data_IF_743573120905
#
_entry.id   IF_743573120905
#
_cell.length_a   1.000
_cell.length_b   1.000
_cell.length_c   1.000
_cell.angle_alpha   90.00
_cell.angle_beta   90.00
_cell.angle_gamma   90.00
#
_symmetry.space_group_name_H-M   'P 1'
#
loop_
_entity.id
_entity.type
_entity.pdbx_description
1 polymer ?
#
# COMPACT_ATOMS: atom_id res chain seq x y z
N UNK A 1 25.25 21.76 -41.02
CA UNK A 1 23.52 22.62 -40.59
C UNK A 1 23.04 21.77 -39.79
N UNK A 2 21.96 22.34 -38.81
CA UNK A 2 21.08 21.68 -37.81
C UNK A 2 19.94 22.52 -37.74
N UNK A 3 18.89 21.30 -37.47
CA UNK A 3 17.55 20.76 -37.52
C UNK A 3 17.21 19.52 -37.90
N UNK A 4 16.73 18.52 -36.83
CA UNK A 4 16.63 18.46 -35.53
C UNK A 4 14.62 18.22 -35.68
N UNK A 5 14.01 17.68 -34.75
CA UNK A 5 12.78 17.31 -34.35
C UNK A 5 12.00 16.98 -36.01
N UNK A 6 10.75 15.98 -35.50
CA UNK A 6 10.62 15.33 -34.44
C UNK A 6 9.05 15.16 -34.98
N UNK A 7 9.04 13.97 -35.31
CA UNK A 7 7.57 13.51 -35.13
C UNK A 7 6.69 13.50 -34.12
N UNK A 8 6.03 14.22 -33.18
CA UNK A 8 5.38 14.49 -32.00
C UNK A 8 3.89 14.14 -32.21
N UNK A 9 3.45 12.83 -31.59
CA UNK A 9 2.35 12.04 -31.90
C UNK A 9 0.98 12.75 -30.63
N UNK A 10 1.52 13.99 -30.62
CA UNK A 10 0.29 14.69 -29.61
C UNK A 10 0.02 16.06 -30.66
N UNK A 11 0.72 16.22 -31.72
CA UNK A 11 0.39 17.08 -32.72
C UNK A 11 -1.25 17.17 -33.51
N UNK A 12 -2.16 16.96 -32.71
CA UNK A 12 -3.23 17.33 -33.11
C UNK A 12 -4.20 17.52 -32.00
N UNK A 13 -4.87 18.65 -31.59
CA UNK A 13 -6.04 19.44 -31.23
C UNK A 13 -6.37 20.84 -31.06
N UNK A 14 -6.51 21.35 -31.69
CA UNK A 14 -6.83 22.85 -32.43
C UNK A 14 -8.17 23.26 -31.27
N UNK A 15 -8.07 24.28 -30.55
CA UNK A 15 -8.96 24.51 -29.29
C UNK A 15 -10.12 25.48 -30.16
N UNK A 16 -11.20 25.15 -30.72
CA UNK A 16 -12.61 25.41 -30.94
C UNK A 16 -13.20 26.79 -29.97
N UNK A 17 -13.14 27.69 -30.11
CA UNK A 17 -13.59 28.95 -29.53
C UNK A 17 -15.38 28.63 -29.74
N UNK A 18 -16.04 28.66 -28.18
CA UNK A 18 -17.21 29.04 -28.77
C UNK A 18 -17.48 30.58 -27.28
N UNK A 19 -18.04 30.91 -28.17
CA UNK A 19 -18.47 32.33 -26.94
C UNK A 19 -20.09 32.24 -27.45
N UNK A 20 -20.87 32.75 -26.68
CA UNK A 20 -21.98 33.23 -26.88
C UNK A 20 -23.69 32.48 -26.15
N UNK A 21 -24.15 31.75 -25.63
CA UNK A 21 -24.43 32.62 -24.08
C UNK A 21 -25.55 33.04 -23.09
N UNK A 22 -25.41 32.93 -21.91
CA UNK A 22 -26.44 33.16 -20.73
C UNK A 22 -27.69 32.47 -21.01
N UNK A 23 -27.84 31.59 -19.21
CA UNK A 23 -29.03 32.21 -18.83
C UNK A 23 -28.76 31.54 -17.41
N UNK A 24 -29.26 32.13 -16.40
CA UNK A 24 -29.13 32.09 -14.86
C UNK A 24 -30.56 32.18 -14.41
N UNK A 25 -30.76 30.95 -13.07
CA UNK A 25 -31.80 30.78 -12.01
C UNK A 25 -31.27 29.93 -11.28
N UNK A 26 -31.78 30.38 -9.99
CA UNK A 26 -31.28 29.77 -8.75
C UNK A 26 -31.77 28.79 -7.91
N UNK A 27 -31.34 28.31 -6.74
CA UNK A 27 -31.04 26.63 -6.63
C UNK A 27 -32.51 26.26 -5.71
N UNK A 28 -32.71 25.14 -5.87
CA UNK A 28 -33.64 24.37 -5.06
C UNK A 28 -33.11 23.71 -3.70
N UNK A 29 -33.11 23.98 -2.35
CA UNK A 29 -32.39 22.53 -1.20
C UNK A 29 -33.76 22.05 -1.00
N UNK A 30 -33.85 20.86 -0.77
CA UNK A 30 -35.08 20.08 -0.26
C UNK A 30 -34.35 18.88 0.61
N UNK A 31 -34.99 18.44 1.69
CA UNK A 31 -35.16 18.00 3.09
C UNK A 31 -34.40 16.14 2.99
N UNK A 32 -33.53 15.89 3.77
CA UNK A 32 -33.42 14.41 4.15
C UNK A 32 -34.72 13.49 4.77
N UNK A 33 -35.21 12.64 4.18
CA UNK A 33 -36.02 11.70 4.95
C UNK A 33 -34.73 10.78 5.90
N UNK A 34 -34.28 11.00 6.96
CA UNK A 34 -33.98 10.33 7.76
C UNK A 34 -35.35 9.07 8.15
N UNK A 35 -34.31 7.86 7.77
CA UNK A 35 -34.92 6.54 7.58
C UNK A 35 -34.04 5.92 8.38
N UNK A 36 -34.44 5.11 9.58
CA UNK A 36 -33.67 4.48 10.67
C UNK A 36 -34.68 3.09 10.36
N UNK A 37 -33.79 1.84 9.78
CA UNK A 37 -34.69 0.75 9.77
C UNK A 37 -33.49 -0.70 10.19
N UNK A 38 -33.97 -1.18 11.44
CA UNK A 38 -33.21 -2.61 11.53
C UNK A 38 -31.73 -2.71 10.70
N UNK A 39 -30.86 -3.42 12.04
CA UNK A 39 -29.77 -4.69 11.66
C UNK A 39 -30.53 -5.91 11.31
N UNK A 40 -30.21 -6.61 10.62
CA UNK A 40 -30.29 -7.95 10.56
C UNK A 40 -29.74 -8.43 11.18
N UNK A 41 -30.39 -8.74 12.53
CA UNK A 41 -29.71 -9.60 13.46
C UNK A 41 -28.78 -11.15 13.29
N UNK A 42 -27.72 -11.23 12.95
CA UNK A 42 -26.93 -11.95 12.22
C UNK A 42 -26.75 -12.95 12.97
N UNK A 43 -26.56 -14.44 12.99
CA UNK A 43 -26.42 -15.17 14.37
C UNK A 43 -24.91 -15.42 14.57
N UNK A 44 -24.23 -15.40 15.63
CA UNK A 44 -23.29 -15.39 16.39
C UNK A 44 -22.45 -16.49 15.26
N UNK A 45 -22.24 -16.55 14.45
CA UNK A 45 -21.08 -17.14 14.07
C UNK A 45 -19.98 -16.92 15.09
N UNK A 46 -19.53 -18.06 15.59
CA UNK A 46 -17.75 -17.96 16.26
C UNK A 46 -16.81 -17.12 14.82
N UNK A 47 -16.71 -16.14 15.28
CA UNK A 47 -15.86 -15.62 14.03
C UNK A 47 -14.61 -16.26 13.74
N UNK A 48 -14.77 -17.40 13.04
CA UNK A 48 -13.12 -17.88 12.48
C UNK A 48 -12.73 -16.83 11.67
N UNK A 49 -11.61 -16.07 12.48
CA UNK A 49 -11.36 -14.79 12.01
C UNK A 49 -10.43 -15.11 10.96
N UNK A 50 -11.07 -14.76 9.58
CA UNK A 50 -9.76 -14.93 8.20
C UNK A 50 -8.33 -14.76 8.63
N UNK A 51 -7.70 -15.25 8.09
CA UNK A 51 -6.63 -14.77 8.27
C UNK A 51 -6.17 -13.69 7.31
N UNK A 52 -5.32 -12.64 7.82
CA UNK A 52 -5.18 -10.86 7.71
C UNK A 52 -5.10 -11.13 5.84
N UNK A 53 -4.08 -11.78 5.52
CA UNK A 53 -3.96 -11.83 3.87
C UNK A 53 -5.41 -12.05 3.22
N UNK A 54 -6.76 -13.01 3.75
CA UNK A 54 -7.80 -12.83 3.03
C UNK A 54 -8.64 -11.52 3.42
N UNK A 55 -8.23 -11.14 4.38
CA UNK A 55 -9.57 -9.74 4.22
C UNK A 55 -9.14 -8.39 3.66
N UNK A 56 -8.40 -8.53 3.04
CA UNK A 56 -7.89 -7.11 2.51
C UNK A 56 -7.47 -7.69 0.67
N UNK A 57 -8.29 -6.60 0.16
CA UNK A 57 -8.29 -6.42 -1.25
C UNK A 57 -6.89 -6.07 -2.00
N UNK A 58 -5.98 -5.29 -1.13
CA UNK A 58 -4.22 -4.89 -1.32
C UNK A 58 -3.50 -4.63 -0.20
N UNK A 59 -2.12 -4.75 0.08
CA UNK A 59 -1.52 -4.86 0.79
C UNK A 59 -1.32 -3.62 1.38
N UNK A 60 -1.97 -2.08 0.90
CA UNK A 60 -1.81 -1.18 1.96
C UNK A 60 -3.28 -0.32 2.14
N UNK A 61 -3.79 -1.52 2.02
CA UNK A 61 -5.18 -1.60 2.76
C UNK A 61 -5.47 -1.51 3.91
N UNK A 62 -6.16 -0.38 4.56
CA UNK A 62 -6.48 -0.04 5.99
C UNK A 62 -4.97 -0.04 6.84
N UNK A 63 -4.02 0.61 5.87
CA UNK A 63 -2.88 1.30 6.71
C UNK A 63 -3.00 2.62 6.76
N UNK A 64 -3.01 3.36 7.85
CA UNK A 64 -2.75 5.22 7.90
C UNK A 64 -0.97 5.37 8.41
N UNK A 65 -0.12 4.81 8.63
CA UNK A 65 0.93 4.58 9.11
C UNK A 65 1.89 3.48 7.57
N UNK A 66 3.05 4.61 7.40
CA UNK A 66 3.83 4.17 5.88
C UNK A 66 5.20 4.27 6.49
N UNK A 67 5.73 3.42 6.72
CA UNK A 67 7.12 2.74 7.33
C UNK A 67 7.91 3.05 5.61
N UNK A 68 8.70 3.78 5.44
CA UNK A 68 9.79 3.75 4.50
C UNK A 68 11.21 3.57 5.20
N UNK A 69 11.27 2.08 4.18
CA UNK A 69 13.12 2.24 4.64
C UNK A 69 14.21 2.29 4.07
N UNK A 70 15.11 2.47 3.99
CA UNK A 70 16.77 2.99 3.39
C UNK A 70 17.71 2.67 3.79
N UNK A 71 17.90 1.23 3.20
CA UNK A 71 19.23 0.30 3.77
C UNK A 71 20.33 0.46 2.56
N UNK A 72 21.29 -0.47 3.18
CA UNK A 72 22.42 -0.98 2.78
C UNK A 72 22.13 -2.18 1.94
N UNK A 73 23.20 -2.29 0.33
CA UNK A 73 23.09 -3.11 -0.57
C UNK A 73 23.11 -4.12 -0.11
N UNK A 74 23.60 -5.14 0.96
CA UNK A 74 23.45 -5.54 1.37
C UNK A 74 21.97 -6.44 2.50
N UNK A 75 21.79 -5.57 3.14
CA UNK A 75 20.55 -5.67 3.19
C UNK A 75 19.40 -5.60 2.31
N UNK A 76 19.12 -4.86 1.14
CA UNK A 76 18.64 -4.88 0.00
C UNK A 76 18.45 -6.44 -0.49
N UNK A 77 19.95 -6.86 -0.54
CA UNK A 77 20.00 -8.22 -1.18
C UNK A 77 19.68 -9.08 -0.13
N UNK A 78 19.76 -9.36 0.87
CA UNK A 78 18.92 -10.13 2.02
C UNK A 78 17.54 -10.31 2.36
N UNK A 79 16.70 -9.10 1.66
CA UNK A 79 15.39 -9.09 1.73
C UNK A 79 14.63 -10.37 0.76
N UNK A 80 15.14 -10.18 -0.31
CA UNK A 80 15.47 -11.38 -1.72
C UNK A 80 15.69 -12.66 -0.87
N UNK A 81 16.51 -12.71 -0.49
CA UNK A 81 16.61 -13.90 0.20
C UNK A 81 16.09 -14.77 1.08
N UNK A 82 15.35 -13.44 1.88
CA UNK A 82 14.00 -14.09 2.83
C UNK A 82 13.19 -14.57 2.31
N UNK A 83 13.01 -13.17 1.33
CA UNK A 83 11.44 -13.72 0.59
C UNK A 83 11.38 -14.96 0.17
N UNK A 84 12.45 -15.34 -0.94
CA UNK A 84 12.61 -17.13 -1.02
C UNK A 84 12.26 -17.75 0.17
N UNK A 85 12.88 -17.48 0.98
CA UNK A 85 13.45 -18.64 2.21
C UNK A 85 11.76 -18.74 2.56
N UNK A 86 10.84 -17.91 3.54
CA UNK A 86 9.69 -17.47 3.54
C UNK A 86 8.52 -18.14 2.57
N UNK A 87 8.84 -17.62 1.02
CA UNK A 87 8.04 -18.38 0.17
C UNK A 87 7.93 -19.87 0.00
N UNK A 88 9.00 -20.61 0.52
CA UNK A 88 9.57 -21.64 0.22
C UNK A 88 8.68 -22.80 1.31
N UNK A 89 9.08 -22.09 2.72
CA UNK A 89 8.33 -22.73 3.68
C UNK A 89 6.52 -22.31 3.81
N UNK A 90 6.47 -21.73 3.05
CA UNK A 90 4.68 -21.56 3.03
C UNK A 90 4.40 -22.28 1.71
N UNK A 91 4.96 -23.01 0.87
CA UNK A 91 4.67 -23.74 -0.45
C UNK A 91 4.13 -22.89 -1.39
N UNK A 92 4.25 -21.85 -1.17
CA UNK A 92 4.32 -20.46 -2.54
C UNK A 92 5.31 -20.19 -3.19
N UNK A 93 5.22 -19.19 -4.04
CA UNK A 93 5.79 -18.72 -5.42
C UNK A 93 6.37 -17.34 -4.44
N UNK A 94 7.46 -16.80 -4.57
CA UNK A 94 8.14 -15.63 -3.97
C UNK A 94 7.19 -14.46 -4.73
N UNK A 95 7.03 -14.40 -5.81
CA UNK A 95 6.13 -13.33 -6.54
C UNK A 95 4.45 -13.06 -5.60
N UNK A 96 3.89 -14.23 -5.11
CA UNK A 96 2.51 -14.54 -4.28
C UNK A 96 2.73 -14.12 -2.82
N UNK A 97 4.14 -13.31 -2.58
CA UNK A 97 4.20 -12.76 -1.47
C UNK A 97 4.61 -11.53 -1.44
N UNK A 98 3.47 -10.83 -0.62
CA UNK A 98 4.37 -8.85 -1.01
C UNK A 98 5.02 -8.73 0.14
N UNK A 99 6.15 -8.16 -0.58
CA UNK A 99 7.52 -7.55 0.23
C UNK A 99 7.06 -6.85 1.30
N UNK A 100 5.77 -5.95 1.47
CA UNK A 100 5.36 -5.16 2.20
C UNK A 100 4.77 -6.12 3.52
N UNK A 101 4.77 -7.18 3.22
CA UNK A 101 3.60 -7.98 4.39
C UNK A 101 4.81 -8.93 5.13
N UNK A 102 5.91 -8.63 4.13
CA UNK A 102 7.27 -9.52 4.76
C UNK A 102 8.21 -8.98 5.29
N UNK A 103 8.18 -7.22 5.60
CA UNK A 103 8.86 -6.39 6.20
C UNK A 103 8.01 -6.19 7.47
N UNK A 104 6.36 -5.99 7.65
CA UNK A 104 5.97 -5.99 8.47
C UNK A 104 6.01 -7.30 9.80
N UNK A 105 5.89 -8.63 9.26
CA UNK A 105 6.06 -9.82 9.40
C UNK A 105 7.67 -9.93 10.30
N UNK A 106 8.51 -9.65 9.62
CA UNK A 106 9.95 -9.54 10.29
C UNK A 106 9.71 -8.72 11.55
N UNK A 107 9.34 -7.12 10.96
CA UNK A 107 9.14 -6.24 12.17
C UNK A 107 8.49 -6.76 13.27
N UNK A 108 7.62 -7.75 13.33
CA UNK A 108 6.73 -7.92 14.19
C UNK A 108 7.45 -9.17 14.98
N UNK A 109 8.54 -10.28 14.23
CA UNK A 109 9.54 -11.15 15.02
C UNK A 109 10.13 -9.98 15.67
N UNK A 110 10.93 -9.57 15.06
CA UNK A 110 12.11 -8.05 15.49
C UNK A 110 11.44 -7.33 17.15
N UNK A 111 10.04 -7.27 17.32
CA UNK A 111 9.41 -6.79 18.03
C UNK A 111 9.36 -7.82 19.51
N UNK A 112 9.32 -9.20 19.20
CA UNK A 112 9.32 -10.13 20.09
C UNK A 112 10.56 -10.51 20.39
N UNK A 113 11.59 -10.48 19.63
CA UNK A 113 13.01 -10.72 19.36
C UNK A 113 14.25 -9.39 19.59
N UNK A 114 13.98 -9.09 20.99
CA UNK A 114 14.27 -7.14 20.69
C UNK A 114 15.96 -7.42 21.33
N UNK A 115 16.27 -8.71 21.58
CA UNK A 115 17.69 -8.97 22.30
C UNK A 115 18.31 -9.61 20.65
N UNK A 116 17.93 -9.90 19.83
CA UNK A 116 18.40 -10.41 18.47
C UNK A 116 19.10 -9.10 17.63
N UNK A 117 17.92 -8.41 17.68
CA UNK A 117 17.94 -6.54 17.12
C UNK A 117 19.07 -5.96 17.99
N UNK A 118 19.21 -6.00 18.97
CA UNK A 118 20.38 -5.44 20.22
C UNK A 118 21.76 -5.49 19.60
N UNK A 119 21.85 -6.96 19.47
CA UNK A 119 22.93 -8.07 18.79
C UNK A 119 23.64 -7.07 17.15
N UNK A 120 22.46 -7.24 16.48
CA UNK A 120 22.89 -6.71 15.40
C UNK A 120 23.25 -5.01 14.90
N UNK A 121 22.91 -4.18 16.40
CA UNK A 121 22.78 -2.76 16.29
C UNK A 121 24.15 -2.81 17.12
N UNK A 122 24.77 -3.81 18.08
CA UNK A 122 26.23 -4.19 18.35
C UNK A 122 26.81 -4.97 17.35
N UNK A 123 26.61 -4.95 16.44
CA UNK A 123 27.56 -5.52 15.76
C UNK A 123 27.63 -4.05 14.51
N UNK A 124 26.72 -3.16 14.16
CA UNK A 124 27.39 -1.79 13.31
C UNK A 124 27.43 -0.94 14.22
N UNK A 125 28.08 -1.25 16.21
CA UNK A 125 29.19 -0.55 16.36
C UNK A 125 28.33 0.50 17.58
N UNK A 126 26.93 0.16 17.91
CA UNK A 126 26.06 1.30 18.27
C UNK A 126 26.47 1.47 20.04
N UNK A 127 27.34 0.03 20.89
CA UNK A 127 28.28 0.65 21.70
C UNK A 127 28.78 1.60 22.21
N UNK A 128 29.51 2.49 20.78
CA UNK A 128 30.38 3.62 20.78
C UNK A 128 29.49 4.94 20.48
N UNK A 129 28.37 4.76 20.60
CA UNK A 129 27.57 6.17 20.44
C UNK A 129 27.25 6.78 21.40
#
# INVERSE_FOLDING_TARGET
>A
MKKGTGDDPFADEEPEESEDEQSAEEPSAVSEPSMSDSEPASPTRETATLPYYQRRSSVKEDRDDVLQFFVREDTAQGEDDLERAVADELDIRPKELYKLDLREAALLVAMEHPDEVADKLREWGYEHV
#
